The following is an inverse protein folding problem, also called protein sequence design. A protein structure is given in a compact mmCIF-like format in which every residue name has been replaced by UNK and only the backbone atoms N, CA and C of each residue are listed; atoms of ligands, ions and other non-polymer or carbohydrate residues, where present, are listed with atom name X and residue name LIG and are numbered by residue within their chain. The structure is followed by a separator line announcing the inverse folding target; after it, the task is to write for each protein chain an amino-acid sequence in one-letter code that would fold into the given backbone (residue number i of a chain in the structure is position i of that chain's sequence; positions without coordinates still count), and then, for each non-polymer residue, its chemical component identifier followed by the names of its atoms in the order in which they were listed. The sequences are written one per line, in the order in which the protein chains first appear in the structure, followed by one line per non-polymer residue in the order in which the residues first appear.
data_IF_986637060695
#
_entry.id   IF_986637060695
#
_cell.length_a   1.000
_cell.length_b   1.000
_cell.length_c   1.000
_cell.angle_alpha   90.00
_cell.angle_beta   90.00
_cell.angle_gamma   90.00
#
_symmetry.space_group_name_H-M   'P 1'
#
loop_
_entity.id
_entity.type
_entity.pdbx_description
1 polymer ?
#
# COMPACT_ATOMS: atom_id res chain seq x y z
N UNK A 1 17.51 -47.22 -40.71
CA UNK A 1 17.02 -46.58 -40.08
C UNK A 1 16.67 -47.14 -38.61
N UNK A 2 15.99 -48.33 -38.13
CA UNK A 2 15.88 -49.38 -37.29
C UNK A 2 17.30 -49.58 -36.61
N UNK A 3 18.21 -50.06 -37.96
CA UNK A 3 19.21 -50.98 -37.17
C UNK A 3 20.37 -49.51 -36.50
N UNK A 4 20.41 -48.71 -37.14
CA UNK A 4 20.84 -47.38 -36.36
C UNK A 4 20.87 -47.08 -34.93
N UNK A 5 19.38 -46.50 -34.55
CA UNK A 5 18.53 -46.43 -34.03
C UNK A 5 18.88 -47.67 -32.66
N UNK A 6 18.60 -48.78 -32.56
CA UNK A 6 19.30 -50.28 -31.73
C UNK A 6 21.07 -49.75 -31.49
N UNK A 7 21.55 -49.40 -32.56
CA UNK A 7 23.23 -49.42 -32.71
C UNK A 7 23.70 -47.99 -31.93
N UNK A 8 22.83 -47.13 -31.73
CA UNK A 8 22.88 -46.20 -30.65
C UNK A 8 21.46 -45.44 -29.52
N UNK A 9 21.02 -46.49 -29.06
CA UNK A 9 20.20 -46.48 -28.40
C UNK A 9 20.03 -45.59 -26.86
N UNK A 10 21.42 -46.04 -26.59
CA UNK A 10 22.15 -44.79 -25.05
C UNK A 10 22.32 -43.73 -25.56
N UNK A 11 22.89 -43.20 -26.61
CA UNK A 11 22.46 -42.10 -27.03
C UNK A 11 21.32 -41.60 -27.45
N UNK A 12 20.41 -41.73 -27.99
CA UNK A 12 18.64 -41.77 -28.27
C UNK A 12 18.70 -41.29 -26.65
N UNK A 13 18.66 -42.20 -26.18
CA UNK A 13 17.75 -42.44 -24.65
C UNK A 13 18.45 -41.37 -23.87
N UNK A 14 19.90 -41.40 -23.93
CA UNK A 14 20.76 -40.09 -23.50
C UNK A 14 19.75 -38.23 -23.95
N UNK A 15 19.75 -38.15 -24.95
CA UNK A 15 19.11 -37.26 -25.53
C UNK A 15 17.59 -36.89 -25.22
N UNK A 16 17.12 -38.01 -25.43
CA UNK A 16 15.65 -37.92 -25.08
C UNK A 16 15.65 -37.38 -22.96
N UNK A 17 16.31 -38.15 -22.35
CA UNK A 17 16.16 -37.49 -21.52
C UNK A 17 16.48 -35.90 -21.00
N UNK A 18 17.65 -35.65 -21.91
CA UNK A 18 17.69 -34.07 -21.48
C UNK A 18 16.93 -33.50 -22.12
N UNK A 19 16.45 -33.61 -23.23
CA UNK A 19 15.15 -32.94 -23.98
C UNK A 19 13.93 -32.95 -22.54
N UNK A 20 13.83 -34.16 -21.98
CA UNK A 20 12.26 -34.35 -21.15
C UNK A 20 13.00 -33.01 -20.06
N UNK A 21 14.24 -33.34 -19.55
CA UNK A 21 14.58 -32.89 -18.14
C UNK A 21 14.38 -31.14 -18.45
N UNK A 22 14.61 -30.83 -19.86
CA UNK A 22 14.36 -29.42 -20.04
C UNK A 22 13.05 -28.79 -20.32
N UNK A 23 12.44 -29.31 -20.89
CA UNK A 23 10.68 -29.05 -21.18
C UNK A 23 9.94 -29.36 -19.65
N UNK A 24 10.56 -30.29 -18.14
CA UNK A 24 10.01 -29.97 -16.80
C UNK A 24 10.45 -28.77 -16.33
N UNK A 25 12.17 -28.42 -16.64
CA UNK A 25 12.28 -27.07 -16.09
C UNK A 25 11.83 -26.16 -16.70
N UNK A 26 11.40 -25.72 -17.94
CA UNK A 26 10.75 -24.67 -18.70
C UNK A 26 9.18 -24.72 -18.12
N UNK A 27 8.40 -26.14 -17.71
CA UNK A 27 7.32 -26.25 -17.28
C UNK A 27 7.39 -25.58 -15.37
N UNK A 28 8.17 -26.00 -15.19
CA UNK A 28 8.52 -25.50 -13.54
C UNK A 28 8.93 -24.21 -13.52
N UNK A 29 9.26 -23.29 -14.42
CA UNK A 29 9.31 -22.13 -14.47
C UNK A 29 8.43 -21.40 -14.61
N UNK A 30 7.82 -21.92 -15.66
CA UNK A 30 6.35 -21.12 -15.65
C UNK A 30 5.66 -21.32 -14.68
N UNK A 31 5.25 -22.17 -13.94
CA UNK A 31 4.51 -22.61 -12.99
C UNK A 31 4.83 -21.57 -11.83
N UNK A 32 6.51 -21.60 -11.04
CA UNK A 32 6.78 -20.86 -10.31
C UNK A 32 6.53 -19.22 -10.53
N UNK A 33 6.51 -18.74 -11.95
CA UNK A 33 6.62 -17.55 -11.93
C UNK A 33 4.66 -17.27 -12.37
N UNK A 34 4.00 -18.09 -12.68
CA UNK A 34 2.50 -17.51 -12.47
C UNK A 34 2.21 -17.55 -10.71
N UNK A 35 2.56 -18.28 -9.79
CA UNK A 35 2.58 -18.10 -8.77
C UNK A 35 2.91 -16.98 -7.90
N UNK A 36 4.41 -16.42 -8.62
CA UNK A 36 5.00 -15.28 -8.12
C UNK A 36 4.10 -14.15 -8.36
N UNK A 37 3.42 -14.25 -9.60
CA UNK A 37 2.78 -13.14 -9.75
C UNK A 37 1.10 -12.87 -9.77
N UNK A 38 0.64 -14.01 -8.88
CA UNK A 38 -0.49 -13.91 -8.02
C UNK A 38 -0.32 -13.54 -7.21
N UNK A 39 0.79 -13.52 -5.89
CA UNK A 39 0.95 -13.27 -4.57
C UNK A 39 1.54 -11.51 -4.81
N UNK A 40 1.41 -10.76 -5.70
CA UNK A 40 1.90 -9.36 -5.90
C UNK A 40 0.61 -8.82 -4.74
N UNK A 41 1.12 -8.02 -3.98
CA UNK A 41 0.12 -6.89 -3.29
C UNK A 41 -0.03 -6.20 -3.94
N UNK A 42 -1.23 -5.99 -4.02
CA UNK A 42 -2.04 -4.29 -4.52
C UNK A 42 -2.68 -3.37 -3.69
N UNK A 43 -2.31 -2.88 -3.52
CA UNK A 43 -2.46 -1.67 -2.54
C UNK A 43 -3.55 -0.65 -3.49
N UNK A 44 -4.68 -0.36 -3.64
CA UNK A 44 -5.59 0.69 -3.86
C UNK A 44 -6.04 1.29 -2.90
N UNK A 45 -5.48 2.86 -3.35
CA UNK A 45 -6.11 3.96 -2.93
C UNK A 45 -6.42 4.99 -3.34
N UNK A 46 -7.69 5.40 -3.12
CA UNK A 46 -8.70 5.88 -3.90
C UNK A 46 -10.11 7.13 -2.97
N UNK A 47 -10.10 7.83 -3.42
CA UNK A 47 -11.05 8.81 -2.85
C UNK A 47 -12.37 8.67 -3.49
N UNK A 48 -13.76 8.84 -2.63
CA UNK A 48 -14.84 8.81 -2.80
C UNK A 48 -15.85 9.83 -2.31
N UNK A 49 -16.72 10.75 -3.20
CA UNK A 49 -17.50 11.93 -2.89
C UNK A 49 -17.69 12.40 -4.07
N UNK A 50 -18.56 13.07 -3.80
CA UNK A 50 -19.58 14.18 -4.78
C UNK A 50 -19.56 15.36 -4.64
N UNK A 51 -20.10 16.47 -5.19
CA UNK A 51 -19.52 18.01 -4.87
C UNK A 51 -20.38 18.17 -3.71
N UNK A 52 -21.29 17.63 -3.16
CA UNK A 52 -22.36 17.62 -1.74
C UNK A 52 -21.83 16.93 -0.69
N UNK A 53 -20.65 16.26 -1.29
CA UNK A 53 -20.31 15.34 0.39
C UNK A 53 -18.47 15.12 0.50
N UNK A 54 -18.49 15.75 2.02
CA UNK A 54 -16.68 15.92 1.92
C UNK A 54 -16.46 14.38 1.55
N UNK A 55 -15.06 14.60 0.32
CA UNK A 55 -14.68 13.39 0.29
C UNK A 55 -14.04 12.46 1.38
N UNK A 56 -14.61 11.47 0.88
CA UNK A 56 -13.79 10.03 2.11
C UNK A 56 -12.82 9.75 0.88
N UNK A 57 -11.76 8.96 2.19
CA UNK A 57 -10.86 8.17 1.19
C UNK A 57 -10.95 6.72 1.58
N UNK A 58 -10.73 5.76 0.47
CA UNK A 58 -10.39 4.34 0.94
C UNK A 58 -9.24 4.00 0.67
N UNK A 59 -8.66 2.54 1.24
CA UNK A 59 -7.61 2.23 1.19
C UNK A 59 -8.47 0.38 0.86
N UNK A 60 -7.98 -0.36 -0.03
CA UNK A 60 -8.63 -1.54 -0.53
C UNK A 60 -7.22 -2.65 -0.78
N UNK A 61 -7.03 -3.61 -0.12
CA UNK A 61 -6.06 -4.46 -0.90
C UNK A 61 -6.82 -5.48 -2.01
N UNK A 62 -6.18 -4.99 -3.26
CA UNK A 62 -6.53 -6.36 -4.09
C UNK A 62 -5.52 -7.19 -4.18
N UNK A 63 -4.52 -7.31 -3.16
CA UNK A 63 -3.87 -8.73 -3.59
C UNK A 63 -4.37 -9.71 -3.22
N UNK A 64 -3.87 -11.10 -3.61
CA UNK A 64 -4.13 -12.23 -2.93
C UNK A 64 -4.03 -12.53 -1.70
N UNK A 65 -2.87 -11.96 -0.86
CA UNK A 65 -2.97 -11.98 0.53
C UNK A 65 -2.95 -11.02 1.55
N UNK A 66 -3.68 -11.37 2.32
CA UNK A 66 -3.88 -10.83 3.16
C UNK A 66 -2.88 -9.56 3.39
N UNK A 67 -2.95 -8.17 3.78
CA UNK A 67 -2.10 -7.19 4.58
C UNK A 67 -2.17 -7.09 6.05
N UNK A 68 -1.52 -6.59 6.41
CA UNK A 68 -1.44 -5.59 7.78
C UNK A 68 -0.92 -4.52 7.39
N UNK A 69 -1.92 -3.71 7.99
CA UNK A 69 -1.42 -2.06 7.98
C UNK A 69 -0.31 -2.28 8.79
N UNK A 70 0.36 -0.98 8.72
CA UNK A 70 1.32 -0.66 9.81
C UNK A 70 1.26 0.76 9.86
N UNK A 71 1.29 1.67 9.22
CA UNK A 71 1.28 2.89 8.94
C UNK A 71 0.34 3.59 8.15
N UNK A 72 -0.34 4.40 8.04
CA UNK A 72 -0.69 5.46 6.51
C UNK A 72 0.11 6.73 6.74
N UNK A 73 0.57 7.25 6.61
CA UNK A 73 1.34 8.60 5.93
C UNK A 73 0.80 10.00 5.02
N UNK A 74 -0.18 11.13 5.77
CA UNK A 74 0.04 11.96 4.76
C UNK A 74 0.85 12.89 4.80
N UNK A 75 1.08 13.47 3.74
CA UNK A 75 1.68 14.78 3.06
C UNK A 75 0.80 16.12 2.91
N UNK A 76 0.31 16.88 3.47
CA UNK A 76 0.02 18.08 2.80
C UNK A 76 1.31 18.87 2.32
N UNK A 77 0.77 19.47 0.75
CA UNK A 77 1.85 20.22 0.31
C UNK A 77 1.10 21.78 0.19
N UNK A 78 1.49 22.63 0.64
CA UNK A 78 0.49 24.28 0.66
C UNK A 78 1.21 25.18 -0.26
N UNK A 79 2.56 24.34 -1.12
CA UNK A 79 3.22 25.43 -2.01
C UNK A 79 4.22 26.29 -1.25
N UNK A 80 4.04 26.73 0.15
CA UNK A 80 5.00 27.29 0.91
C UNK A 80 6.20 25.64 1.53
N UNK A 81 5.25 24.69 1.86
CA UNK A 81 6.21 23.91 2.08
C UNK A 81 5.17 22.47 2.24
N UNK A 82 6.53 21.31 2.60
CA UNK A 82 5.33 20.08 2.77
C UNK A 82 5.83 19.72 4.31
N UNK A 83 4.73 19.16 4.86
CA UNK A 83 4.20 18.44 6.23
C UNK A 83 4.18 17.00 5.98
N UNK A 84 4.57 16.13 6.56
CA UNK A 84 4.05 14.66 6.59
C UNK A 84 3.47 14.18 7.91
N UNK A 85 2.80 13.57 8.05
CA UNK A 85 2.05 13.07 9.32
C UNK A 85 2.30 11.63 9.34
N UNK A 86 1.77 10.94 10.40
CA UNK A 86 1.04 9.88 10.73
C UNK A 86 -0.51 9.98 11.08
N UNK A 87 -1.75 9.61 10.25
CA UNK A 87 -3.04 9.73 10.36
C UNK A 87 -3.35 8.27 10.65
N UNK A 88 -2.97 7.43 10.93
CA UNK A 88 -3.24 6.19 11.47
C UNK A 88 -4.21 5.84 12.80
N UNK A 89 -3.98 6.55 13.26
CA UNK A 89 -4.75 6.78 14.93
C UNK A 89 -5.76 7.77 14.84
N UNK A 90 -6.82 7.68 15.34
CA UNK A 90 -8.37 8.05 14.82
C UNK A 90 -8.46 8.73 16.12
N UNK A 91 -7.65 10.37 16.11
CA UNK A 91 -7.75 11.09 17.28
C UNK A 91 -9.44 11.97 17.63
N UNK A 92 -9.68 11.96 16.35
CA UNK A 92 -10.92 12.48 16.16
C UNK A 92 -12.04 12.06 16.68
N UNK A 93 -12.16 10.79 16.63
CA UNK A 93 -12.90 10.02 17.43
C UNK A 93 -12.81 9.65 19.32
N UNK A 94 -13.43 10.49 19.89
CA UNK A 94 -14.09 10.73 21.63
C UNK A 94 -13.38 9.50 21.80
N UNK A 95 -12.84 9.03 23.31
CA UNK A 95 -12.68 7.55 23.58
C UNK A 95 -13.93 6.73 23.90
N UNK A 96 -15.03 7.79 24.37
CA UNK A 96 -16.06 6.88 24.95
C UNK A 96 -16.91 6.15 23.73
N UNK A 97 -16.94 6.77 22.55
CA UNK A 97 -17.73 6.29 21.05
C UNK A 97 -16.71 5.15 20.46
N UNK A 98 -15.81 4.70 21.20
CA UNK A 98 -14.80 3.63 20.61
C UNK A 98 -15.68 2.31 21.21
N UNK A 99 -15.86 1.67 20.13
CA UNK A 99 -16.72 0.24 21.13
C UNK A 99 -15.70 -0.73 21.57
N UNK A 100 -14.10 -0.78 21.06
CA UNK A 100 -13.43 -1.24 20.75
C UNK A 100 -12.09 -0.31 21.04
N UNK A 101 -10.59 -1.27 21.48
CA UNK A 101 -9.40 -0.41 21.21
C UNK A 101 -9.02 -0.29 19.86
N UNK A 102 -9.60 -1.52 18.89
CA UNK A 102 -9.14 -1.52 17.98
C UNK A 102 -9.45 -0.68 17.32
N UNK A 103 -10.44 0.46 17.20
CA UNK A 103 -11.13 1.36 15.97
C UNK A 103 -10.64 2.29 16.21
N UNK A 104 -9.35 2.66 17.59
CA UNK A 104 -8.67 3.32 18.10
C UNK A 104 -8.10 3.60 16.70
N UNK A 105 -7.18 2.63 15.82
CA UNK A 105 -6.67 3.02 15.18
C UNK A 105 -7.10 2.21 13.88
N UNK A 106 -6.29 3.11 12.34
CA UNK A 106 -6.52 1.92 11.07
C UNK A 106 -5.25 0.86 11.02
N UNK A 107 -4.71 0.34 12.50
CA UNK A 107 -3.65 -0.09 11.99
C UNK A 107 -4.60 -2.09 12.59
N UNK A 108 -4.07 -2.86 11.45
CA UNK A 108 -4.80 -4.19 11.22
C UNK A 108 -4.66 -4.75 9.79
N UNK A 109 -5.22 -6.02 9.93
CA UNK A 109 -5.38 -6.94 8.98
C UNK A 109 -6.38 -6.31 7.67
N UNK A 110 -6.05 -6.21 6.67
CA UNK A 110 -6.81 -6.28 5.56
C UNK A 110 -6.99 -6.92 4.81
N UNK A 111 -8.10 -8.01 4.37
CA UNK A 111 -7.98 -9.20 3.85
C UNK A 111 -7.98 -9.21 2.58
N UNK A 112 -8.29 -10.19 1.27
CA UNK A 112 -7.83 -10.17 0.01
C UNK A 112 -9.61 -9.30 -0.23
N UNK A 113 -9.38 -8.79 -1.27
CA UNK A 113 -10.82 -7.93 -1.87
C UNK A 113 -11.51 -7.26 -0.49
N UNK A 114 -11.13 -7.10 0.43
CA UNK A 114 -11.06 -5.75 1.88
C UNK A 114 -10.80 -4.39 1.72
N UNK A 115 -11.49 -3.52 2.11
CA UNK A 115 -11.05 -2.23 2.14
C UNK A 115 -11.67 -1.68 3.39
N UNK A 116 -11.14 -0.54 3.99
CA UNK A 116 -11.34 0.10 4.82
C UNK A 116 -11.39 1.81 4.55
N UNK A 117 -11.77 2.47 5.36
CA UNK A 117 -12.39 4.00 5.24
C UNK A 117 -11.72 4.50 6.42
N UNK A 118 -10.42 5.14 5.73
CA UNK A 118 -8.98 5.83 6.47
C UNK A 118 -9.80 6.87 7.00
N UNK A 119 -11.26 7.47 6.58
CA UNK A 119 -11.42 8.98 7.00
C UNK A 119 -11.68 10.13 5.55
N UNK A 120 -12.14 11.33 6.12
CA UNK A 120 -12.59 12.59 5.67
C UNK A 120 -11.02 13.31 5.25
N UNK A 121 -11.37 14.13 4.41
CA UNK A 121 -9.90 15.21 4.42
C UNK A 121 -10.18 15.84 5.84
N UNK A 122 -11.06 16.02 6.29
CA UNK A 122 -11.48 17.30 7.51
C UNK A 122 -10.65 16.35 8.55
N UNK A 123 -11.04 15.35 8.78
CA UNK A 123 -11.10 13.86 9.87
C UNK A 123 -9.34 13.84 10.02
N UNK A 124 -8.66 13.70 8.63
CA UNK A 124 -7.67 13.68 8.42
C UNK A 124 -6.30 14.87 8.82
N UNK A 125 -6.75 16.04 8.28
CA UNK A 125 -6.43 17.05 8.91
C UNK A 125 -6.58 17.55 10.54
N UNK A 126 -7.51 16.84 11.11
CA UNK A 126 -7.34 17.27 12.42
C UNK A 126 -6.60 16.43 13.35
N UNK A 127 -6.28 15.51 12.69
CA UNK A 127 -5.36 13.92 13.54
C UNK A 127 -4.11 14.64 12.82
N UNK A 128 -3.73 15.50 12.02
CA UNK A 128 -2.20 15.85 11.81
C UNK A 128 -1.88 17.25 12.41
N UNK A 129 -3.56 18.03 13.09
CA UNK A 129 -3.48 18.99 14.42
C UNK A 129 -3.05 18.41 15.65
N UNK A 130 -3.79 17.14 15.94
CA UNK A 130 -3.27 16.07 17.09
C UNK A 130 -1.85 16.22 17.14
N UNK A 131 -0.81 15.86 16.06
CA UNK A 131 0.39 15.94 16.55
C UNK A 131 1.38 17.00 16.32
N UNK A 132 0.72 18.44 16.58
CA UNK A 132 1.22 19.64 16.48
C UNK A 132 1.91 20.08 15.57
N UNK A 133 1.45 20.12 14.20
CA UNK A 133 0.95 20.62 12.77
C UNK A 133 0.24 21.73 12.82
N UNK A 134 0.61 22.49 12.74
CA UNK A 134 0.00 23.93 12.39
C UNK A 134 -1.76 23.87 11.69
N UNK A 135 -2.40 24.20 12.23
CA UNK A 135 -3.57 24.40 11.39
C UNK A 135 -3.04 25.05 10.22
N UNK A 136 -3.89 24.12 8.93
CA UNK A 136 -3.84 24.36 7.27
C UNK A 136 -5.11 24.74 7.12
N UNK A 137 -5.18 26.01 6.42
CA UNK A 137 -6.48 26.10 6.20
C UNK A 137 -6.50 25.45 4.35
N UNK A 138 -8.38 25.27 4.10
CA UNK A 138 -8.68 24.67 2.77
C UNK A 138 -7.84 25.24 1.75
N UNK A 139 -7.87 26.74 1.74
CA UNK A 139 -7.13 27.40 0.89
C UNK A 139 -5.88 27.42 0.45
N UNK A 140 -4.75 26.85 1.50
CA UNK A 140 -3.67 26.50 1.51
C UNK A 140 -3.32 25.30 0.57
N UNK A 141 -3.75 24.38 0.79
CA UNK A 141 -3.82 23.24 0.05
C UNK A 141 -4.06 22.70 -0.92
N UNK A 142 -2.77 22.64 -1.73
CA UNK A 142 -2.78 22.43 -2.93
C UNK A 142 -2.67 20.93 -3.51
N UNK A 143 -1.84 19.91 -2.77
CA UNK A 143 -1.65 18.60 -3.11
C UNK A 143 -2.27 17.93 -1.44
N UNK A 144 -2.35 17.27 -1.40
CA UNK A 144 -2.51 15.67 -0.66
C UNK A 144 -2.04 14.30 -1.33
N UNK A 145 -0.93 13.96 -0.73
CA UNK A 145 0.01 12.61 -0.37
C UNK A 145 -0.69 11.60 0.36
N UNK A 146 -1.10 10.29 0.09
CA UNK A 146 -1.41 9.52 1.01
C UNK A 146 -0.17 8.39 0.68
N UNK A 147 0.81 7.97 1.81
CA UNK A 147 1.33 6.37 1.73
C UNK A 147 1.75 5.19 2.59
N UNK A 148 0.76 4.69 1.89
CA UNK A 148 0.00 3.32 3.16
C UNK A 148 1.21 2.02 2.96
N UNK A 149 1.37 1.83 4.22
CA UNK A 149 2.76 0.99 4.18
C UNK A 149 2.42 -0.30 5.13
N UNK A 150 2.60 -1.40 4.75
CA UNK A 150 1.66 -2.63 5.49
C UNK A 150 2.87 -3.98 5.12
N UNK A 151 2.65 -4.61 5.67
CA UNK A 151 3.41 -5.78 5.76
C UNK A 151 2.11 -7.34 5.52
N UNK A 152 3.12 -8.45 4.97
CA UNK A 152 2.07 -9.17 4.49
C UNK A 152 2.91 -10.54 5.38
N UNK A 153 2.13 -11.85 5.50
CA UNK A 153 2.34 -12.71 6.29
C UNK A 153 3.48 -13.89 5.44
N UNK A 154 3.82 -13.92 4.04
CA UNK A 154 4.55 -14.20 3.36
C UNK A 154 5.91 -13.99 2.89
N UNK A 155 6.10 -12.29 3.95
CA UNK A 155 7.17 -11.77 3.64
C UNK A 155 7.33 -10.72 4.87
N UNK A 156 9.00 -10.42 5.33
CA UNK A 156 8.54 -10.13 6.16
C UNK A 156 9.21 -8.94 5.72
N UNK A 157 9.05 -8.22 4.66
CA UNK A 157 9.11 -7.13 4.21
C UNK A 157 8.05 -5.93 3.94
N UNK A 158 7.98 -4.89 4.02
CA UNK A 158 7.52 -3.75 3.59
C UNK A 158 6.87 -4.27 2.51
N UNK A 159 5.25 -3.70 2.34
CA UNK A 159 4.76 -3.26 1.10
C UNK A 159 4.05 -2.13 1.53
N UNK A 160 4.24 -1.14 0.17
CA UNK A 160 3.69 -0.11 0.46
C UNK A 160 3.08 0.89 -0.82
N UNK A 161 2.17 1.42 -1.09
CA UNK A 161 1.83 2.45 -2.17
C UNK A 161 1.56 3.66 -1.69
N UNK A 162 1.17 4.56 -2.67
CA UNK A 162 1.28 6.01 -2.33
C UNK A 162 0.09 6.44 -3.90
N UNK A 163 -0.36 7.51 -3.52
CA UNK A 163 -1.59 8.53 -3.98
C UNK A 163 -1.23 9.30 -3.85
N UNK A 164 -1.16 10.43 -4.78
CA UNK A 164 -1.31 11.89 -4.77
C UNK A 164 -2.59 12.52 -5.31
N UNK A 165 -3.58 13.21 -4.90
CA UNK A 165 -4.71 14.33 -4.85
C UNK A 165 -4.15 15.73 -5.27
N UNK A 166 -4.50 15.92 -6.24
CA UNK A 166 -4.93 17.42 -5.83
C UNK A 166 -6.19 17.80 -5.71
N UNK A 167 -5.94 19.01 -4.63
CA UNK A 167 -6.74 19.94 -3.91
C UNK A 167 -7.71 21.01 -4.54
N UNK A 168 -8.59 21.16 -4.77
CA UNK A 168 -9.13 22.08 -5.16
C UNK A 168 -10.68 22.64 -4.36
N UNK A 169 -10.91 23.48 -3.95
CA UNK A 169 -11.69 24.11 -2.95
C UNK A 169 -13.19 24.07 -4.24
N UNK A 170 -14.47 23.82 -3.43
CA UNK A 170 -15.71 23.42 -4.24
C UNK A 170 -16.40 23.72 -3.17
N UNK A 171 -16.87 25.21 -2.82
CA UNK A 171 -17.70 25.69 -1.95
C UNK A 171 -16.97 25.67 -0.68
N UNK A 172 -18.02 24.86 0.05
CA UNK A 172 -17.50 24.95 1.77
C UNK A 172 -16.67 23.17 1.37
N UNK A 173 -16.70 22.67 0.37
CA UNK A 173 -16.29 21.31 0.90
C UNK A 173 -14.85 21.30 -0.09
N UNK A 174 -13.76 20.27 0.27
CA UNK A 174 -13.06 20.16 -0.66
C UNK A 174 -13.15 19.11 -1.88
N UNK A 175 -12.67 19.28 -3.31
CA UNK A 175 -12.75 18.44 -4.17
C UNK A 175 -11.32 17.55 -4.26
N UNK A 176 -10.87 16.58 -4.47
CA UNK A 176 -9.97 15.75 -3.90
C UNK A 176 -9.95 15.42 -5.52
N UNK A 177 -8.82 15.55 -6.43
CA UNK A 177 -8.88 14.95 -8.05
C UNK A 177 -7.37 13.95 -7.80
N UNK A 178 -7.54 12.97 -8.04
CA UNK A 178 -6.80 11.83 -8.31
C UNK A 178 -5.70 12.20 -9.12
N UNK A 179 -4.38 12.48 -8.78
CA UNK A 179 -3.38 12.70 -10.24
C UNK A 179 -2.92 11.52 -10.91
N UNK A 180 -3.46 10.44 -10.75
CA UNK A 180 -3.22 9.11 -11.85
C UNK A 180 -4.70 8.18 -11.44
N UNK A 181 -4.88 7.16 -12.15
CA UNK A 181 -5.53 6.40 -11.85
C UNK A 181 -5.28 5.05 -10.78
N UNK A 182 -4.39 5.37 -10.53
CA UNK A 182 -4.00 4.20 -9.61
C UNK A 182 -2.85 4.40 -8.77
N UNK A 183 -3.21 3.93 -7.67
CA UNK A 183 -1.44 3.98 -6.48
C UNK A 183 -0.74 3.44 -7.15
N UNK A 184 0.33 4.13 -6.93
CA UNK A 184 1.89 4.19 -7.35
C UNK A 184 2.39 2.99 -6.32
N UNK A 185 2.69 1.64 -6.42
CA UNK A 185 2.76 0.60 -6.03
C UNK A 185 4.59 1.10 -5.45
N UNK A 186 4.73 0.59 -4.06
CA UNK A 186 6.28 1.00 -3.99
C UNK A 186 7.31 -0.58 -3.61
N UNK A 187 7.36 -0.59 -5.23
CA UNK A 187 8.36 -2.66 -5.33
C UNK A 187 9.95 -2.19 -5.23
N UNK A 188 10.39 -0.99 -5.41
CA UNK A 188 12.10 -0.88 -5.60
C UNK A 188 12.60 -1.02 -4.00
N UNK A 189 13.47 -1.80 -4.15
CA UNK A 189 14.15 -2.30 -2.63
C UNK A 189 14.53 -0.61 -2.20
N UNK A 190 15.37 0.32 -2.29
CA UNK A 190 15.07 1.65 -1.70
C UNK A 190 13.98 2.57 -1.68
N UNK A 191 12.88 2.19 -1.77
CA UNK A 191 11.51 2.68 -2.02
C UNK A 191 10.99 1.96 -0.32
N UNK A 192 11.44 1.05 -0.46
CA UNK A 192 10.90 0.10 1.09
C UNK A 192 11.72 0.02 2.24
N UNK A 193 13.11 -0.05 1.74
CA UNK A 193 13.94 0.50 2.80
C UNK A 193 13.68 2.28 3.33
N UNK A 194 13.49 3.04 2.43
CA UNK A 194 13.49 4.30 2.74
C UNK A 194 12.20 4.61 3.49
N UNK A 195 10.90 3.42 3.47
CA UNK A 195 9.49 3.67 4.38
C UNK A 195 10.08 3.34 5.26
N UNK A 196 10.82 1.85 5.58
CA UNK A 196 10.99 1.11 7.14
C UNK A 196 12.02 1.85 7.59
N UNK A 197 12.81 2.72 7.30
CA UNK A 197 13.54 3.34 8.02
C UNK A 197 13.04 5.01 8.52
N UNK A 198 11.65 5.45 7.95
CA UNK A 198 10.66 6.09 8.55
C UNK A 198 9.98 5.84 9.66
N UNK A 199 9.60 4.66 9.36
CA UNK A 199 8.77 3.70 10.61
C UNK A 199 9.18 3.35 11.71
N UNK A 200 11.04 2.92 11.05
CA UNK A 200 11.95 2.94 12.59
C UNK A 200 11.96 4.40 13.48
N UNK A 201 12.50 5.78 12.92
CA UNK A 201 12.75 6.82 13.62
C UNK A 201 11.30 7.19 14.41
N UNK A 202 10.29 6.96 14.09
CA UNK A 202 9.17 7.36 14.42
C UNK A 202 8.72 6.39 15.54
N UNK A 203 9.14 4.99 15.58
CA UNK A 203 8.85 4.28 16.76
C UNK A 203 9.94 4.48 17.74
N UNK A 204 11.17 5.13 17.22
CA UNK A 204 12.48 5.75 18.42
C UNK A 204 11.48 6.78 18.98
N UNK A 205 11.45 7.80 17.98
CA UNK A 205 10.42 9.13 19.09
C UNK A 205 9.54 8.95 19.46
N UNK A 206 8.35 7.96 19.57
CA UNK A 206 7.63 7.61 19.79
C UNK A 206 7.47 6.89 21.36
N UNK A 207 8.95 6.29 21.47
CA UNK A 207 9.46 5.87 22.91
C UNK A 207 10.87 6.52 23.85
N UNK A 208 10.63 7.55 23.14
CA UNK A 208 11.29 8.61 24.06
C UNK A 208 10.73 9.57 24.52
N UNK A 209 9.46 9.67 24.36
CA UNK A 209 7.96 10.35 24.69
C UNK A 209 7.11 9.47 25.84
N UNK A 210 7.22 8.66 25.76
CA UNK A 210 6.44 7.79 27.03
C UNK A 210 7.18 7.15 27.99
#
# INVERSE_FOLDING_TARGET
MWAWLADNSASVQAATGIVTALVWIVYLQILVSGFRRERRSVILIHGAGNQNVDPRIFVSNLGAESIYILEILMTVDTGSGGCEVAVTDRTEVARDRLSSPSNASLQGPLGSGEWVDIGSVDELLQRMRAHGVRDIRHDEIKQIRLTVAATTAAKTGIVAARMAFSVRPSGEHLLLLPRKLHATQIRSFFGRRRIARKLSSRLQEAREKG
#
